data_IF_213648572932
#
_entry.id   IF_213648572932
#
_cell.length_a   1.000
_cell.length_b   1.000
_cell.length_c   1.000
_cell.angle_alpha   90.00
_cell.angle_beta   90.00
_cell.angle_gamma   90.00
#
_symmetry.space_group_name_H-M   'P 1'
#
loop_
_entity.id
_entity.type
_entity.pdbx_description
1 polymer ?
#
# COMPACT_ATOMS: atom_id res chain seq x y z
N UNK A 1 48.38 50.82 47.63
CA UNK A 1 48.07 50.25 46.67
C UNK A 1 47.16 51.14 45.61
N UNK A 2 47.90 51.10 44.05
CA UNK A 2 47.58 51.88 42.95
C UNK A 2 45.86 52.10 42.60
N UNK A 3 45.37 52.70 42.73
CA UNK A 3 43.53 52.33 42.45
C UNK A 3 43.21 52.30 41.64
N UNK A 4 44.93 52.77 40.20
CA UNK A 4 44.23 52.87 38.98
C UNK A 4 44.51 51.61 38.45
N UNK A 5 45.32 50.66 39.00
CA UNK A 5 45.84 49.29 38.68
C UNK A 5 44.13 48.44 38.97
N UNK A 6 43.56 48.62 40.71
CA UNK A 6 42.87 47.96 40.64
C UNK A 6 41.54 48.35 40.02
N UNK A 7 41.18 49.30 39.95
CA UNK A 7 40.16 49.47 38.47
C UNK A 7 39.87 48.77 37.13
N UNK A 8 41.38 49.12 36.79
CA UNK A 8 41.44 47.88 35.49
C UNK A 8 42.03 46.71 35.64
N UNK A 9 41.97 46.14 36.74
CA UNK A 9 41.59 44.57 36.93
C UNK A 9 40.52 44.61 37.07
N UNK A 10 39.61 45.16 37.99
CA UNK A 10 38.38 44.62 38.44
C UNK A 10 37.31 44.87 36.82
N UNK A 11 37.69 46.03 36.29
CA UNK A 11 37.13 45.86 34.28
C UNK A 11 37.46 44.81 34.16
N UNK A 12 38.37 44.46 33.80
CA UNK A 12 39.08 43.34 33.15
C UNK A 12 38.19 42.04 33.24
N UNK A 13 37.94 42.17 34.83
CA UNK A 13 37.55 40.85 35.10
C UNK A 13 36.26 40.92 34.62
N UNK A 14 35.60 41.96 35.80
CA UNK A 14 33.74 42.03 34.41
C UNK A 14 33.05 42.26 33.55
N UNK A 15 34.25 42.06 32.24
CA UNK A 15 34.71 42.01 30.72
C UNK A 15 34.50 40.74 30.49
N UNK A 16 35.29 39.92 31.22
CA UNK A 16 35.54 38.28 30.98
C UNK A 16 34.45 37.40 31.27
N UNK A 17 33.68 37.90 32.59
CA UNK A 17 32.29 37.13 33.70
C UNK A 17 31.85 37.53 32.13
N UNK A 18 30.92 38.80 31.48
CA UNK A 18 30.60 39.12 30.52
C UNK A 18 30.42 38.36 29.36
N UNK A 19 31.46 38.41 28.92
CA UNK A 19 32.05 37.14 27.52
C UNK A 19 31.35 35.80 27.73
N UNK A 20 32.20 35.68 28.70
CA UNK A 20 32.03 34.18 29.25
C UNK A 20 30.43 33.92 29.22
N UNK A 21 29.86 34.69 29.82
CA UNK A 21 28.42 34.53 29.94
C UNK A 21 27.84 34.81 28.20
N UNK A 22 27.99 35.62 27.71
CA UNK A 22 26.95 35.59 26.16
C UNK A 22 27.58 34.83 25.66
N UNK A 23 29.04 34.02 25.80
CA UNK A 23 29.38 32.66 24.62
C UNK A 23 28.75 31.57 25.12
N UNK A 24 28.19 31.47 26.57
CA UNK A 24 27.50 30.47 26.90
C UNK A 24 25.76 30.45 26.10
N UNK A 25 25.62 31.45 26.49
CA UNK A 25 23.99 32.19 25.81
C UNK A 25 23.68 31.75 24.72
N UNK A 26 24.55 32.30 24.12
CA UNK A 26 25.12 31.90 22.64
C UNK A 26 25.25 30.67 22.36
N UNK A 27 25.70 29.72 22.70
CA UNK A 27 26.31 28.32 22.48
C UNK A 27 24.55 27.39 23.12
N UNK A 28 23.98 27.88 23.96
CA UNK A 28 22.72 27.18 24.32
C UNK A 28 21.91 27.96 23.63
N UNK A 29 21.91 28.80 22.55
CA UNK A 29 20.68 29.06 21.71
C UNK A 29 21.12 28.21 20.41
N UNK A 30 22.56 28.17 20.25
CA UNK A 30 23.09 27.47 18.80
C UNK A 30 22.56 25.87 19.47
N UNK A 31 22.30 25.53 20.34
CA UNK A 31 22.19 24.14 21.10
C UNK A 31 20.82 23.77 20.06
N UNK A 32 19.84 24.78 21.03
CA UNK A 32 17.76 24.78 20.87
C UNK A 32 18.07 24.89 19.21
N UNK A 33 18.71 25.26 18.77
CA UNK A 33 18.28 25.50 17.20
C UNK A 33 18.43 24.73 16.71
N UNK A 34 19.71 23.67 16.78
CA UNK A 34 20.15 22.57 16.09
C UNK A 34 19.24 21.18 16.93
N UNK A 35 18.59 21.38 18.20
CA UNK A 35 17.61 20.41 18.31
C UNK A 35 16.40 20.62 17.94
N UNK A 36 15.91 21.81 17.61
CA UNK A 36 14.62 22.00 16.89
C UNK A 36 15.12 21.67 14.77
N UNK A 37 15.96 22.23 14.76
CA UNK A 37 16.21 21.65 12.96
C UNK A 37 16.11 19.96 13.23
N UNK A 38 16.95 19.31 14.09
CA UNK A 38 16.56 17.53 14.34
C UNK A 38 15.15 17.60 14.68
N UNK A 39 14.19 18.52 15.56
CA UNK A 39 12.47 17.87 15.18
C UNK A 39 12.32 18.49 14.27
N UNK A 40 12.70 18.97 13.71
CA UNK A 40 11.21 19.66 12.07
C UNK A 40 11.80 18.26 11.29
N UNK A 41 13.37 17.98 11.01
CA UNK A 41 13.67 17.52 9.82
C UNK A 41 13.03 15.43 10.08
N UNK A 42 12.76 15.51 11.06
CA UNK A 42 12.01 14.35 12.01
C UNK A 42 10.30 14.23 11.44
N UNK A 43 9.97 15.59 11.69
CA UNK A 43 8.43 16.18 11.23
C UNK A 43 8.18 15.94 9.86
N UNK A 44 9.51 16.19 8.93
CA UNK A 44 9.46 16.52 7.52
C UNK A 44 9.48 14.88 6.71
N UNK A 45 10.26 14.05 7.52
CA UNK A 45 10.12 12.63 7.41
C UNK A 45 8.71 11.81 7.30
N UNK A 46 8.00 12.83 8.53
CA UNK A 46 6.74 11.93 8.58
C UNK A 46 5.51 12.51 7.96
N UNK A 47 5.59 13.47 7.78
CA UNK A 47 4.94 14.36 6.14
C UNK A 47 4.81 13.30 4.97
N UNK A 48 3.83 13.02 4.80
CA UNK A 48 3.45 12.26 3.07
C UNK A 48 3.09 13.35 2.65
N UNK A 49 3.67 13.82 1.61
CA UNK A 49 2.73 15.05 1.07
C UNK A 49 1.82 14.59 0.01
N UNK A 50 0.53 15.02 0.06
CA UNK A 50 -0.74 14.63 -0.83
C UNK A 50 -0.09 14.74 -2.21
N UNK A 51 -0.62 13.62 -2.71
CA UNK A 51 0.03 13.35 -4.37
C UNK A 51 -1.14 14.17 -4.97
N UNK A 52 -0.64 14.75 -6.33
CA UNK A 52 -0.84 15.14 -6.63
C UNK A 52 -2.19 14.76 -7.34
N UNK A 53 -2.86 15.04 -6.83
CA UNK A 53 -4.52 14.62 -7.42
C UNK A 53 -4.91 15.07 -7.89
N UNK A 54 -5.85 15.56 -8.88
CA UNK A 54 -6.57 16.46 -9.94
C UNK A 54 -8.32 16.35 -9.29
N UNK A 55 -9.06 17.21 -10.27
CA UNK A 55 -10.53 17.27 -10.47
C UNK A 55 -11.09 15.98 -11.14
N UNK A 56 -10.29 15.05 -12.28
CA UNK A 56 -10.39 13.75 -13.13
C UNK A 56 -10.39 12.71 -12.43
N UNK A 57 -9.57 12.56 -11.08
CA UNK A 57 -9.67 11.63 -10.18
C UNK A 57 -10.64 11.45 -9.44
N UNK A 58 -11.27 12.67 -8.41
CA UNK A 58 -12.50 13.02 -7.81
C UNK A 58 -13.72 12.07 -8.50
N UNK A 59 -13.73 12.61 -10.26
CA UNK A 59 -14.97 12.26 -10.90
C UNK A 59 -14.51 10.52 -11.25
N UNK A 60 -13.91 9.85 -11.22
CA UNK A 60 -13.58 8.70 -11.58
C UNK A 60 -13.53 8.08 -10.28
N UNK A 61 -14.12 8.57 -8.92
CA UNK A 61 -14.26 7.85 -7.91
C UNK A 61 -13.03 7.74 -7.11
N UNK A 62 -11.99 7.80 -7.44
CA UNK A 62 -10.61 7.41 -6.67
C UNK A 62 -10.72 8.29 -4.87
N UNK A 63 -10.45 7.66 -4.12
CA UNK A 63 -10.22 7.59 -2.30
C UNK A 63 -8.39 7.61 -2.54
N UNK A 64 -8.23 8.57 -1.44
CA UNK A 64 -6.47 8.31 -1.67
C UNK A 64 -6.86 8.77 0.47
N UNK A 65 -6.17 8.26 0.68
CA UNK A 65 -6.14 7.75 2.44
C UNK A 65 -4.40 7.56 2.71
N UNK A 66 -4.15 7.79 4.23
CA UNK A 66 -2.74 7.70 4.34
C UNK A 66 -2.74 7.37 5.64
N UNK A 67 -2.06 6.43 5.92
CA UNK A 67 -2.26 5.17 7.07
C UNK A 67 -0.82 5.08 7.48
N UNK A 68 -0.47 5.37 8.91
CA UNK A 68 0.89 5.58 9.18
C UNK A 68 2.00 6.21 7.80
N UNK A 69 2.59 5.28 7.53
CA UNK A 69 4.08 5.45 6.16
C UNK A 69 3.36 5.40 5.21
N UNK A 70 2.52 4.70 4.84
CA UNK A 70 1.71 4.26 3.42
C UNK A 70 0.38 5.24 3.13
N UNK A 71 0.35 4.94 1.64
CA UNK A 71 -0.36 6.21 0.85
C UNK A 71 -1.31 4.74 0.29
N UNK A 72 -2.54 4.65 0.18
CA UNK A 72 -3.55 4.13 -0.46
C UNK A 72 -4.15 4.75 -0.97
N UNK A 73 -4.00 3.92 -2.81
CA UNK A 73 -4.83 5.08 -3.66
C UNK A 73 -5.36 3.84 -4.87
N UNK A 74 -7.04 4.07 -3.96
CA UNK A 74 -8.12 3.26 -4.42
C UNK A 74 -9.39 3.69 -5.39
N UNK A 75 -9.94 3.04 -6.12
CA UNK A 75 -10.32 3.15 -7.16
C UNK A 75 -11.70 1.70 -7.07
N UNK A 76 -13.10 2.24 -7.07
CA UNK A 76 -14.31 1.39 -7.45
C UNK A 76 -13.93 0.72 -8.45
N UNK A 77 -13.95 -0.71 -8.32
CA UNK A 77 -14.06 -1.86 -9.25
C UNK A 77 -14.89 -2.50 -9.50
N UNK A 78 -15.49 -3.13 -10.49
CA UNK A 78 -16.36 -3.98 -10.40
C UNK A 78 -15.81 -5.60 -11.26
N UNK A 79 -15.34 -6.74 -10.45
CA UNK A 79 -14.31 -7.29 -10.92
C UNK A 79 -15.85 -8.61 -11.03
N UNK A 80 -15.55 -9.40 -12.53
CA UNK A 80 -16.48 -10.68 -12.77
C UNK A 80 -15.18 -11.88 -12.74
N UNK A 81 -15.39 -12.86 -11.96
CA UNK A 81 -14.79 -14.00 -12.10
C UNK A 81 -14.64 -14.69 -13.32
N UNK A 82 -14.38 -15.07 -14.08
CA UNK A 82 -14.69 -15.79 -15.36
C UNK A 82 -13.91 -17.01 -15.44
N UNK A 83 -12.77 -17.05 -15.08
CA UNK A 83 -11.70 -18.14 -14.92
C UNK A 83 -11.28 -18.42 -13.76
N UNK A 84 -10.50 -19.86 -13.63
CA UNK A 84 -9.79 -20.44 -11.82
C UNK A 84 -9.07 -21.40 -13.10
N UNK A 85 -7.69 -21.21 -12.10
CA UNK A 85 -6.65 -22.38 -12.20
C UNK A 85 -6.59 -23.47 -11.06
N UNK A 86 -6.27 -24.47 -11.56
CA UNK A 86 -6.41 -25.44 -10.36
C UNK A 86 -5.67 -26.54 -11.24
N UNK A 87 -4.68 -27.39 -10.51
CA UNK A 87 -3.61 -28.19 -10.71
C UNK A 87 -2.88 -28.14 -12.12
N UNK A 88 -2.46 -26.69 -12.68
CA UNK A 88 -1.95 -26.17 -13.63
C UNK A 88 -2.90 -25.94 -15.08
N UNK A 89 -4.11 -26.11 -14.74
CA UNK A 89 -5.28 -25.82 -15.90
C UNK A 89 -5.98 -24.60 -16.11
N UNK A 90 -6.10 -24.25 -16.60
CA UNK A 90 -7.14 -23.11 -16.91
C UNK A 90 -8.25 -23.17 -17.20
N UNK A 91 -9.34 -23.09 -16.71
CA UNK A 91 -10.70 -23.38 -16.67
C UNK A 91 -11.60 -21.96 -16.94
N UNK A 92 -12.24 -21.96 -18.46
CA UNK A 92 -13.45 -20.76 -18.06
C UNK A 92 -14.56 -21.46 -17.70
N UNK A 93 -15.06 -20.50 -16.61
CA UNK A 93 -16.55 -20.97 -15.88
C UNK A 93 -17.73 -20.40 -16.80
N UNK A 94 -18.74 -21.79 -17.01
CA UNK A 94 -20.30 -20.93 -17.64
C UNK A 94 -20.59 -19.78 -16.91
N UNK A 95 -21.50 -19.01 -17.72
CA UNK A 95 -21.85 -17.83 -17.17
C UNK A 95 -22.49 -17.94 -16.00
N UNK A 96 -23.08 -18.88 -15.61
CA UNK A 96 -24.39 -19.27 -14.48
C UNK A 96 -23.59 -19.38 -13.05
N UNK A 97 -21.81 -19.69 -13.42
CA UNK A 97 -21.29 -19.92 -12.21
C UNK A 97 -19.88 -18.56 -12.46
N UNK A 98 -20.23 -17.38 -13.02
CA UNK A 98 -19.60 -16.64 -12.84
C UNK A 98 -19.70 -15.65 -11.56
N UNK A 99 -18.95 -15.41 -10.68
CA UNK A 99 -18.88 -14.40 -9.36
C UNK A 99 -18.67 -13.01 -9.82
N UNK A 100 -19.35 -11.97 -9.49
CA UNK A 100 -19.04 -10.65 -9.51
C UNK A 100 -18.77 -10.01 -8.04
N UNK A 101 -18.15 -9.21 -7.69
CA UNK A 101 -17.47 -8.82 -6.47
C UNK A 101 -17.47 -7.39 -6.74
N UNK A 102 -17.77 -6.50 -6.23
CA UNK A 102 -17.65 -4.95 -6.17
C UNK A 102 -17.35 -4.29 -4.91
N UNK A 103 -16.14 -3.27 -4.88
CA UNK A 103 -15.47 -2.95 -3.92
C UNK A 103 -14.07 -1.94 -4.47
N UNK A 104 -13.69 -1.27 -3.34
CA UNK A 104 -12.66 -0.54 -3.60
C UNK A 104 -11.26 -1.36 -3.72
N UNK A 105 -10.84 -0.96 -5.03
CA UNK A 105 -9.23 -2.32 -4.93
C UNK A 105 -8.32 -0.81 -5.56
N UNK A 106 -7.31 -1.42 -5.00
CA UNK A 106 -6.41 -0.27 -4.98
C UNK A 106 -4.78 -0.68 -4.49
N UNK A 107 -4.03 0.23 -4.07
CA UNK A 107 -2.32 0.24 -3.88
C UNK A 107 -1.92 0.78 -2.74
N UNK A 108 -1.59 -0.03 -2.04
CA UNK A 108 -0.43 0.40 -0.80
C UNK A 108 0.66 1.10 -1.21
N UNK A 109 1.19 2.25 -1.55
CA UNK A 109 2.23 2.55 -1.81
C UNK A 109 2.97 3.49 -0.75
N UNK A 110 4.50 3.46 -0.63
CA UNK A 110 5.13 3.65 0.43
C UNK A 110 5.77 5.06 0.01
N UNK A 111 6.60 5.80 0.53
CA UNK A 111 7.03 7.48 0.11
C UNK A 111 7.51 7.36 -1.32
N UNK A 112 8.00 6.80 -1.92
CA UNK A 112 8.85 6.71 -3.28
C UNK A 112 8.03 6.87 -4.38
N UNK A 113 6.37 6.01 -4.10
CA UNK A 113 5.63 5.55 -5.02
C UNK A 113 5.79 4.24 -5.02
N UNK A 114 6.88 2.63 -4.54
CA UNK A 114 6.51 2.02 -4.68
C UNK A 114 5.44 1.20 -4.03
N UNK A 115 5.04 0.35 -4.79
CA UNK A 115 3.60 -0.75 -4.92
C UNK A 115 3.97 -1.06 -3.56
N UNK A 116 3.53 -1.29 -2.08
CA UNK A 116 3.89 -2.37 -1.21
C UNK A 116 2.90 -3.54 -1.18
N UNK A 117 1.82 -3.09 -1.30
CA UNK A 117 0.75 -4.11 -1.67
C UNK A 117 -0.29 -3.98 -2.44
N UNK A 118 -1.13 -4.43 -2.89
CA UNK A 118 -2.52 -4.59 -3.06
C UNK A 118 -3.54 -4.98 -2.54
N UNK A 119 -4.44 -4.32 -2.06
CA UNK A 119 -5.59 -4.17 -1.49
C UNK A 119 -7.30 -4.52 -2.11
N UNK A 120 -8.11 -4.68 -1.31
CA UNK A 120 -9.62 -4.76 -1.82
C UNK A 120 -10.55 -4.56 -0.98
N UNK A 121 -11.09 -3.47 -0.50
CA UNK A 121 -11.69 -3.41 0.43
C UNK A 121 -13.32 -3.24 0.32
N UNK A 122 -14.36 -3.75 0.73
CA UNK A 122 -15.70 -3.56 0.87
C UNK A 122 -16.05 -2.01 1.64
N UNK A 123 -16.68 -1.10 0.81
CA UNK A 123 -16.89 0.14 1.05
C UNK A 123 -17.85 -0.10 2.33
N UNK A 124 -19.03 -1.14 2.24
CA UNK A 124 -20.03 -1.09 3.79
C UNK A 124 -19.02 -1.73 4.90
N UNK A 125 -17.87 -2.46 4.71
CA UNK A 125 -17.26 -2.88 5.63
C UNK A 125 -16.06 -3.21 5.71
N UNK A 126 -15.48 -2.32 5.95
CA UNK A 126 -13.62 -2.32 5.37
C UNK A 126 -12.96 -3.50 5.84
N UNK A 127 -13.24 -3.38 7.36
CA UNK A 127 -12.65 -4.54 8.17
C UNK A 127 -12.83 -5.78 7.85
N UNK A 128 -13.74 -6.06 6.80
CA UNK A 128 -14.09 -7.56 6.04
C UNK A 128 -14.02 -7.59 4.77
N UNK A 129 -12.52 -7.68 4.11
CA UNK A 129 -12.18 -7.97 2.96
C UNK A 129 -13.68 -8.14 2.24
N UNK A 130 -13.33 -8.44 0.86
CA UNK A 130 -14.70 -8.62 0.28
C UNK A 130 -14.52 -10.50 0.03
N UNK A 131 -15.61 -10.71 -0.34
CA UNK A 131 -16.52 -12.39 -0.91
C UNK A 131 -15.20 -12.79 -1.57
N UNK A 132 -14.20 -12.69 -1.39
CA UNK A 132 -13.12 -13.49 -2.65
C UNK A 132 -12.56 -14.13 -2.55
N UNK A 133 -11.95 -15.26 -3.61
CA UNK A 133 -11.52 -16.40 -3.07
C UNK A 133 -9.65 -15.98 -2.62
N UNK A 134 -9.38 -14.99 -3.52
CA UNK A 134 -7.84 -14.33 -3.78
C UNK A 134 -7.89 -13.17 -2.41
N UNK A 135 -8.73 -12.87 -1.54
CA UNK A 135 -8.84 -11.44 -0.77
C UNK A 135 -9.48 -12.23 0.06
N UNK A 136 -7.90 -11.59 1.50
CA UNK A 136 -8.19 -12.17 3.10
C UNK A 136 -9.29 -11.38 3.66
N UNK A 137 -9.78 -11.85 5.15
CA UNK A 137 -10.23 -10.63 6.20
C UNK A 137 -10.07 -9.61 5.90
N UNK A 138 -8.66 -9.23 6.33
CA UNK A 138 -8.18 -7.76 6.20
C UNK A 138 -7.92 -7.02 4.64
N UNK A 139 -9.05 -7.45 3.71
CA UNK A 139 -8.37 -6.77 2.78
C UNK A 139 -7.38 -7.12 1.58
N UNK A 140 -6.43 -7.37 2.01
CA UNK A 140 -5.50 -7.74 1.30
C UNK A 140 -5.31 -8.92 0.07
N UNK A 141 -4.75 -8.68 -0.75
CA UNK A 141 -4.53 -10.02 -1.70
C UNK A 141 -3.74 -10.67 -2.01
N UNK A 142 -4.19 -11.76 -2.13
CA UNK A 142 -3.09 -13.04 -2.05
C UNK A 142 -3.22 -14.04 -3.42
N UNK A 143 -2.27 -13.13 -4.26
CA UNK A 143 -2.09 -14.06 -6.12
C UNK A 143 -0.98 -14.75 -6.08
N UNK A 144 0.07 -14.92 -4.87
CA UNK A 144 0.64 -15.87 -4.96
C UNK A 144 2.22 -15.47 -5.77
N UNK A 145 2.48 -15.87 -7.14
CA UNK A 145 3.42 -15.54 -7.94
C UNK A 145 2.40 -14.34 -8.46
N UNK A 146 1.44 -14.07 -8.84
CA UNK A 146 0.73 -13.12 -9.88
C UNK A 146 1.02 -11.67 -9.11
N UNK A 147 1.15 -11.87 -7.62
CA UNK A 147 1.04 -10.60 -7.23
C UNK A 147 2.63 -9.92 -7.03
N UNK A 148 3.59 -10.52 -7.32
CA UNK A 148 5.10 -10.12 -7.69
C UNK A 148 5.39 -9.50 -8.89
N UNK A 149 4.20 -9.32 -9.89
CA UNK A 149 4.08 -8.50 -11.36
C UNK A 149 3.57 -7.45 -10.64
N UNK A 150 3.51 -7.10 -9.51
CA UNK A 150 3.23 -5.42 -9.60
C UNK A 150 3.81 -4.81 -8.04
N UNK A 151 4.00 -5.98 -7.05
CA UNK A 151 4.32 -5.64 -6.07
C UNK A 151 6.02 -5.22 -6.39
N UNK A 152 6.35 -4.27 -5.89
CA UNK A 152 7.73 -4.09 -5.38
C UNK A 152 8.05 -2.58 -7.04
N UNK A 153 6.97 -2.42 -7.71
CA UNK A 153 7.73 -1.55 -8.89
C UNK A 153 7.52 0.11 -8.05
N UNK A 154 7.99 0.41 -8.85
CA UNK A 154 7.83 2.15 -8.31
C UNK A 154 7.11 2.98 -9.23
N UNK A 155 5.81 3.54 -9.31
CA UNK A 155 4.82 4.55 -10.01
C UNK A 155 6.34 6.11 -10.53
N UNK A 156 6.64 6.02 -11.98
CA UNK A 156 6.99 7.42 -12.54
C UNK A 156 6.05 8.61 -11.80
N UNK A 157 4.54 7.86 -11.85
CA UNK A 157 3.55 9.17 -11.52
C UNK A 157 2.46 8.72 -10.78
N UNK A 158 1.74 9.37 -9.71
CA UNK A 158 0.37 8.77 -9.13
C UNK A 158 -0.67 7.94 -10.44
N UNK A 159 -0.70 9.10 -11.18
CA UNK A 159 -1.94 8.29 -12.02
C UNK A 159 -1.66 7.29 -12.89
N UNK A 160 -0.28 6.59 -12.43
CA UNK A 160 0.38 5.26 -13.32
C UNK A 160 -0.47 4.11 -12.58
N UNK A 161 -1.08 4.73 -10.83
CA UNK A 161 -1.70 3.27 -10.25
C UNK A 161 -2.55 3.19 -10.81
N UNK A 162 -3.80 3.79 -11.82
CA UNK A 162 -4.92 3.23 -12.71
C UNK A 162 -4.34 2.17 -13.49
N UNK A 163 -3.34 1.98 -14.07
CA UNK A 163 -2.99 0.82 -15.37
C UNK A 163 -2.65 -0.07 -14.01
N UNK A 164 -1.82 -0.32 -12.91
CA UNK A 164 -1.46 -1.15 -11.92
C UNK A 164 -3.43 -1.94 -11.13
N UNK A 165 -3.95 -0.70 -10.67
CA UNK A 165 -5.45 -1.35 -10.32
C UNK A 165 -5.95 -1.84 -11.40
N UNK A 166 -5.94 -1.61 -12.96
CA UNK A 166 -6.84 -2.19 -13.74
C UNK A 166 -5.61 -3.62 -14.20
N UNK A 167 -4.29 -3.55 -13.91
CA UNK A 167 -3.85 -4.81 -13.88
C UNK A 167 -4.37 -6.31 -12.89
N UNK A 168 -4.29 -5.49 -11.71
CA UNK A 168 -4.70 -6.21 -10.75
C UNK A 168 -6.03 -6.70 -10.57
N UNK A 169 -7.29 -6.00 -11.11
CA UNK A 169 -8.56 -6.36 -11.28
C UNK A 169 -8.85 -7.23 -12.35
N UNK A 170 -7.92 -7.26 -13.52
CA UNK A 170 -7.84 -8.61 -14.52
C UNK A 170 -7.27 -9.97 -13.91
N UNK A 171 -6.43 -9.68 -13.20
CA UNK A 171 -5.68 -10.97 -12.47
C UNK A 171 -6.93 -11.72 -11.68
N UNK A 172 -7.40 -10.54 -10.30
CA UNK A 172 -8.71 -11.27 -9.70
C UNK A 172 -9.60 -11.29 -10.73
N UNK A 173 -9.87 -11.28 -11.92
CA UNK A 173 -11.10 -11.63 -12.72
C UNK A 173 -10.54 -13.40 -13.21
N UNK A 174 -9.44 -13.89 -12.77
CA UNK A 174 -8.73 -15.45 -13.19
C UNK A 174 -8.51 -15.64 -11.33
N UNK A 175 -9.07 -16.38 -10.81
CA UNK A 175 -8.67 -17.02 -9.44
C UNK A 175 -8.22 -18.50 -10.03
N UNK A 176 -6.72 -18.09 -9.04
CA UNK A 176 -6.29 -19.51 -8.69
C UNK A 176 -6.38 -19.89 -7.44
N UNK A 177 -7.00 -21.76 -7.56
CA UNK A 177 -7.42 -22.37 -6.74
C UNK A 177 -6.05 -22.87 -5.89
N UNK A 178 -4.70 -22.87 -6.72
CA UNK A 178 -4.14 -23.70 -5.69
C UNK A 178 -3.42 -22.84 -5.24
N UNK A 179 -3.43 -21.77 -5.10
CA UNK A 179 -2.92 -20.25 -4.03
C UNK A 179 -4.01 -19.98 -3.14
N UNK A 180 -5.44 -20.59 -3.65
CA UNK A 180 -6.35 -20.09 -2.42
C UNK A 180 -6.11 -20.36 -1.19
N UNK A 181 -5.57 -20.30 -0.04
CA UNK A 181 -6.22 -20.11 1.24
C UNK A 181 -7.02 -21.09 1.44
N UNK A 182 -7.48 -21.84 2.28
CA UNK A 182 -8.98 -22.51 2.80
C UNK A 182 -9.49 -21.76 3.88
N UNK A 183 -9.87 -20.45 4.20
CA UNK A 183 -10.00 -20.04 5.20
C UNK A 183 -10.86 -18.86 4.24
N UNK A 184 -12.59 -19.37 5.07
CA UNK A 184 -13.72 -18.72 5.23
C UNK A 184 -13.86 -18.16 3.29
N UNK A 185 -13.63 -18.88 2.33
CA UNK A 185 -14.22 -18.72 1.19
C UNK A 185 -15.51 -18.35 1.10
N UNK A 186 -15.96 -17.34 0.14
CA UNK A 186 -17.44 -17.21 -0.16
C UNK A 186 -18.45 -18.17 -0.60
N UNK A 187 -19.46 -18.36 -0.44
CA UNK A 187 -20.49 -19.42 -0.51
C UNK A 187 -20.88 -19.91 -1.83
N UNK A 188 -20.09 -18.33 -3.02
CA UNK A 188 -19.81 -18.49 -4.31
C UNK A 188 -18.53 -19.99 -4.92
N UNK A 189 -17.86 -19.44 -3.93
CA UNK A 189 -16.24 -20.10 -4.09
C UNK A 189 -16.26 -21.37 -3.50
N UNK A 190 -16.92 -21.76 -2.64
CA UNK A 190 -17.24 -23.18 -1.68
C UNK A 190 -18.05 -23.82 -3.09
N UNK A 191 -19.17 -23.54 -3.35
CA UNK A 191 -20.20 -23.99 -4.26
C UNK A 191 -18.92 -24.64 -5.87
N UNK A 192 -17.75 -23.75 -6.03
CA UNK A 192 -17.08 -24.07 -7.24
C UNK A 192 -15.80 -24.94 -6.66
N UNK A 193 -14.95 -24.81 -5.49
CA UNK A 193 -14.36 -25.61 -5.12
C UNK A 193 -14.69 -27.05 -4.60
N UNK A 194 -16.39 -27.28 -4.22
CA UNK A 194 -16.86 -28.47 -3.61
C UNK A 194 -17.07 -29.39 -4.71
N UNK A 195 -17.47 -28.67 -6.00
CA UNK A 195 -17.39 -29.06 -7.05
C UNK A 195 -15.88 -29.77 -7.65
N UNK A 196 -15.24 -29.07 -8.28
CA UNK A 196 -13.47 -29.09 -7.97
C UNK A 196 -13.04 -30.59 -7.73
N UNK A 197 -13.51 -30.39 -6.44
CA UNK A 197 -13.15 -31.54 -5.10
C UNK A 197 -13.95 -32.84 -5.87
N UNK A 198 -15.19 -32.73 -6.25
CA UNK A 198 -15.87 -33.84 -6.81
C UNK A 198 -15.43 -34.33 -7.76
N UNK A 199 -14.60 -34.12 -8.53
CA UNK A 199 -14.21 -33.96 -10.34
C UNK A 199 -15.17 -33.86 -11.20
N UNK A 200 -16.23 -33.27 -10.27
CA UNK A 200 -17.25 -32.37 -11.33
C UNK A 200 -17.26 -31.22 -11.76
N UNK A 201 -15.71 -30.87 -12.52
CA UNK A 201 -15.09 -29.66 -13.02
C UNK A 201 -16.23 -29.44 -14.49
N UNK A 202 -16.44 -30.31 -15.06
CA UNK A 202 -17.11 -30.40 -16.80
C UNK A 202 -18.77 -29.46 -16.38
N UNK A 203 -19.28 -29.98 -15.01
CA UNK A 203 -20.24 -28.91 -15.18
C UNK A 203 -20.37 -27.62 -14.70
N UNK A 204 -19.27 -27.44 -14.39
CA UNK A 204 -19.08 -25.92 -13.95
C UNK A 204 -17.87 -24.88 -15.29
N UNK A 205 -17.82 -25.61 -16.46
CA UNK A 205 -16.47 -25.09 -16.90
C UNK A 205 -17.08 -24.84 -18.50
N UNK A 206 -17.06 -24.08 -19.70
CA UNK A 206 -17.31 -24.13 -21.08
C UNK A 206 -15.78 -24.72 -21.50
N UNK A 207 -14.93 -23.97 -21.43
CA UNK A 207 -13.43 -24.17 -21.86
C UNK A 207 -12.30 -24.70 -20.86
N UNK A 208 -11.61 -25.36 -21.08
CA UNK A 208 -10.16 -25.80 -20.89
C UNK A 208 -9.28 -25.39 -21.74
N UNK A 209 -8.33 -25.12 -20.78
CA UNK A 209 -6.52 -24.63 -21.50
C UNK A 209 -5.61 -25.16 -20.57
N UNK A 210 -5.09 -26.17 -20.85
CA UNK A 210 -3.77 -26.80 -20.16
C UNK A 210 -2.79 -25.53 -20.36
N UNK A 211 -2.46 -24.66 -19.60
CA UNK A 211 -1.44 -24.52 -19.21
C UNK A 211 -0.13 -25.17 -19.69
N UNK A 212 0.51 -25.11 -20.64
CA UNK A 212 2.06 -25.40 -20.82
C UNK A 212 3.08 -24.56 -19.59
N UNK A 213 3.53 -25.56 -19.09
CA UNK A 213 4.47 -24.80 -17.90
C UNK A 213 4.71 -23.73 -18.78
N UNK A 214 4.54 -21.98 -18.16
CA UNK A 214 5.23 -21.52 -18.45
C UNK A 214 6.85 -21.73 -18.04
N UNK A 215 6.88 -22.24 -17.32
CA UNK A 215 8.22 -22.82 -15.94
C UNK A 215 8.84 -23.80 -17.30
N UNK A 216 8.78 -24.73 -18.16
CA UNK A 216 9.62 -24.84 -19.32
C UNK A 216 10.54 -24.34 -20.28
N UNK A 217 11.03 -23.48 -19.79
CA UNK A 217 11.59 -22.18 -21.03
C UNK A 217 13.25 -21.48 -20.14
#
# INVERSE_FOLDING_TARGET
LDMSEYIKKRLRDIVRAYRRYTAATLSAYKEEYQRKLEELERFKESIFPMPPIDIQDLKEGVHVFKEGRILYFLQYKKITVKKFIYKGVLYTLAPEYQGTCRGLLGLALDQNYNIDGVVYLNPKNPYRGVRHPNVSDSGAVCLGESTFRIIGKTLGEIHEAYKFIDIAAQVLSTVNFDDAYDQKVSAWSRRIINRVYADEISQITTDRIKLNSVWSS
#
